data_IF_110901205491
#
_entry.id   IF_110901205491
#
_cell.length_a   1.000
_cell.length_b   1.000
_cell.length_c   1.000
_cell.angle_alpha   90.00
_cell.angle_beta   90.00
_cell.angle_gamma   90.00
#
_symmetry.space_group_name_H-M   'P 1'
#
loop_
_entity.id
_entity.type
_entity.pdbx_description
1 polymer ?
#
# COMPACT_ATOMS: atom_id res chain seq x y z
N UNK A 1 -8.33 1.28 -25.74
CA UNK A 1 -8.04 0.72 -24.59
C UNK A 1 -8.86 1.13 -23.45
N UNK A 2 -9.08 0.59 -22.57
CA UNK A 2 -10.22 0.68 -21.17
C UNK A 2 -9.05 1.09 -19.98
N UNK A 3 -8.95 2.36 -19.66
CA UNK A 3 -8.68 3.00 -18.83
C UNK A 3 -8.67 2.48 -17.29
N UNK A 4 -8.44 1.60 -16.86
CA UNK A 4 -8.87 1.18 -15.17
C UNK A 4 -8.00 2.03 -14.49
N UNK A 5 -9.06 2.33 -13.12
CA UNK A 5 -7.84 2.72 -12.31
C UNK A 5 -7.09 2.28 -11.65
N UNK A 6 -5.87 2.87 -11.53
CA UNK A 6 -4.75 2.73 -11.39
C UNK A 6 -4.03 2.78 -9.86
N UNK A 7 -3.38 1.92 -9.21
CA UNK A 7 -2.85 1.89 -7.50
C UNK A 7 -2.24 3.50 -7.68
N UNK A 8 -2.62 4.39 -6.83
CA UNK A 8 -2.23 5.53 -6.20
C UNK A 8 -2.73 6.94 -7.20
N UNK A 9 -4.21 6.76 -7.76
CA UNK A 9 -4.92 7.73 -8.33
C UNK A 9 -5.54 8.18 -7.39
N UNK A 10 -5.98 9.76 -7.56
CA UNK A 10 -7.24 9.93 -5.94
C UNK A 10 -8.36 10.36 -7.03
N UNK A 11 -9.06 9.89 -6.36
CA UNK A 11 -10.80 9.96 -7.19
C UNK A 11 -11.59 10.64 -6.51
N UNK A 12 -12.58 11.28 -6.86
CA UNK A 12 -13.56 12.08 -6.06
C UNK A 12 -15.38 11.28 -6.01
N UNK A 13 -15.87 11.23 -5.24
CA UNK A 13 -16.85 10.69 -5.30
C UNK A 13 -18.00 11.84 -5.59
N UNK A 14 -19.18 11.90 -5.75
CA UNK A 14 -20.74 12.85 -6.04
C UNK A 14 -21.05 13.67 -5.15
N UNK A 15 -20.73 13.07 -3.87
CA UNK A 15 -21.32 13.76 -2.45
C UNK A 15 -19.95 14.07 -2.00
N UNK A 16 -18.75 14.53 -2.94
CA UNK A 16 -17.74 15.16 -2.52
C UNK A 16 -16.55 14.56 -1.83
N UNK A 17 -16.37 13.33 -0.98
CA UNK A 17 -15.55 12.63 -0.16
C UNK A 17 -14.26 12.23 -1.15
N UNK A 18 -12.98 12.34 -1.20
CA UNK A 18 -12.45 11.60 -1.86
C UNK A 18 -11.47 10.43 -1.56
N UNK A 19 -10.89 9.54 -2.31
CA UNK A 19 -10.40 8.11 -1.84
C UNK A 19 -8.89 8.11 -3.10
N UNK A 20 -8.74 7.08 -2.14
CA UNK A 20 -7.07 7.07 -3.18
C UNK A 20 -7.23 5.17 -3.60
N UNK A 21 -6.66 5.13 -4.57
CA UNK A 21 -6.82 3.39 -5.43
C UNK A 21 -5.89 2.96 -4.98
N UNK A 22 -5.73 1.77 -3.90
CA UNK A 22 -4.95 0.96 -3.83
C UNK A 22 -4.60 -0.20 -4.71
N UNK A 23 -6.03 -0.91 -5.22
CA UNK A 23 -5.49 -1.67 -6.45
C UNK A 23 -6.81 -2.12 -7.01
N UNK A 24 -6.30 -2.67 -8.28
CA UNK A 24 -7.68 -3.66 -8.94
C UNK A 24 -7.67 -5.00 -8.84
N UNK A 25 -8.68 -5.36 -8.06
CA UNK A 25 -8.73 -7.07 -7.91
C UNK A 25 -9.72 -7.49 -8.94
N UNK A 26 -9.92 -8.76 -9.59
CA UNK A 26 -10.13 -9.52 -10.63
C UNK A 26 -10.51 -10.35 -9.73
N UNK A 27 -12.02 -11.42 -10.09
CA UNK A 27 -12.52 -12.47 -9.34
C UNK A 27 -12.09 -13.27 -10.32
N UNK A 28 -12.31 -14.35 -9.41
CA UNK A 28 -12.10 -15.78 -10.02
C UNK A 28 -12.88 -16.20 -11.27
N UNK A 29 -12.69 -16.71 -12.20
CA UNK A 29 -13.57 -16.90 -13.80
C UNK A 29 -14.67 -17.69 -12.97
N UNK A 30 -15.10 -18.44 -12.28
CA UNK A 30 -16.54 -18.78 -11.62
C UNK A 30 -17.58 -17.82 -11.40
N UNK A 31 -16.51 -16.95 -10.51
CA UNK A 31 -17.20 -15.84 -10.13
C UNK A 31 -17.89 -14.69 -10.71
N UNK A 32 -16.68 -14.58 -11.70
CA UNK A 32 -17.48 -13.92 -13.41
C UNK A 32 -18.45 -14.36 -14.38
N UNK A 33 -18.35 -15.56 -14.07
CA UNK A 33 -19.16 -16.18 -15.12
C UNK A 33 -21.08 -15.96 -14.51
N UNK A 34 -20.94 -16.31 -13.17
CA UNK A 34 -21.79 -15.94 -12.60
C UNK A 34 -22.49 -14.53 -11.86
N UNK A 35 -21.09 -13.65 -12.26
CA UNK A 35 -21.87 -12.22 -11.43
C UNK A 35 -20.91 -11.57 -12.18
N UNK A 36 -21.13 -11.40 -13.84
CA UNK A 36 -20.20 -10.30 -14.40
C UNK A 36 -19.68 -9.10 -13.90
N UNK A 37 -21.05 -8.49 -13.52
CA UNK A 37 -20.77 -7.12 -12.65
C UNK A 37 -20.03 -7.26 -11.47
N UNK A 38 -19.77 -7.88 -10.95
CA UNK A 38 -18.90 -8.20 -9.85
C UNK A 38 -17.57 -9.16 -9.76
N UNK A 39 -17.22 -9.02 -11.20
CA UNK A 39 -15.97 -9.95 -12.30
C UNK A 39 -14.20 -8.67 -12.13
N UNK A 40 -14.72 -7.58 -11.15
CA UNK A 40 -13.57 -6.27 -10.83
C UNK A 40 -14.19 -5.64 -10.08
N UNK A 41 -13.62 -5.59 -8.93
CA UNK A 41 -13.63 -5.10 -7.92
C UNK A 41 -12.91 -3.48 -7.27
N UNK A 42 -12.45 -2.42 -6.88
CA UNK A 42 -11.84 -1.44 -6.55
C UNK A 42 -11.76 -1.11 -5.22
N UNK A 43 -10.38 -1.64 -4.85
CA UNK A 43 -10.08 -1.43 -3.41
C UNK A 43 -9.46 0.34 -2.97
N UNK A 44 -10.55 0.52 -2.58
CA UNK A 44 -10.13 2.44 -2.11
C UNK A 44 -9.64 2.63 -0.46
N UNK A 45 -8.97 3.25 -0.78
CA UNK A 45 -8.93 4.20 1.19
C UNK A 45 -9.53 5.55 0.67
N UNK A 46 -10.41 5.59 1.98
CA UNK A 46 -11.15 6.51 2.17
C UNK A 46 -9.52 8.28 2.70
N UNK A 47 -9.52 9.11 2.09
CA UNK A 47 -8.50 9.93 2.38
C UNK A 47 -8.66 10.58 4.09
N UNK A 48 -10.41 10.82 4.40
CA UNK A 48 -10.90 11.17 5.37
C UNK A 48 -10.07 10.73 6.46
N UNK A 49 -10.04 9.14 6.62
CA UNK A 49 -10.26 8.03 8.27
C UNK A 49 -9.32 7.32 7.57
N UNK A 50 -8.67 7.30 6.79
CA UNK A 50 -7.85 6.07 6.20
C UNK A 50 -8.68 4.75 6.43
N UNK A 51 -10.04 4.27 6.20
CA UNK A 51 -10.57 3.61 5.92
C UNK A 51 -10.32 2.36 4.62
N UNK A 52 -10.19 1.33 4.82
CA UNK A 52 -10.89 0.29 3.21
C UNK A 52 -12.20 -0.27 3.28
N UNK A 53 -12.21 0.36 1.60
CA UNK A 53 -13.72 -0.78 1.33
C UNK A 53 -13.05 -0.77 -0.38
N UNK A 54 -13.94 -1.82 -0.62
CA UNK A 54 -13.98 -2.58 -2.28
C UNK A 54 -15.56 -2.41 -2.34
N UNK A 55 -15.32 -1.50 -4.06
CA UNK A 55 -16.52 -2.00 -4.55
C UNK A 55 -16.64 -2.40 -5.93
N UNK A 56 -17.82 -2.61 -6.75
CA UNK A 56 -17.57 -3.03 -7.98
C UNK A 56 -17.17 -1.99 -9.08
N UNK A 57 -16.14 -2.06 -9.93
CA UNK A 57 -15.63 -1.18 -10.98
C UNK A 57 -16.56 0.01 -11.66
N UNK A 58 -18.06 -1.31 -12.15
CA UNK A 58 -18.93 -0.50 -12.90
C UNK A 58 -19.66 0.72 -12.04
N UNK A 59 -19.87 0.26 -10.78
CA UNK A 59 -20.40 0.93 -9.77
C UNK A 59 -19.15 2.49 -9.33
N UNK A 60 -18.15 1.95 -9.25
CA UNK A 60 -16.99 3.09 -9.16
C UNK A 60 -16.25 3.92 -10.63
N UNK A 61 -16.90 3.39 -11.79
CA UNK A 61 -16.47 4.56 -12.55
C UNK A 61 -17.98 5.19 -13.14
N UNK A 62 -19.56 4.63 -12.43
CA UNK A 62 -20.35 5.26 -12.35
C UNK A 62 -20.20 7.04 -11.10
N UNK A 63 -19.66 6.18 -10.00
CA UNK A 63 -19.97 7.28 -9.19
C UNK A 63 -19.06 8.25 -8.80
N UNK A 64 -17.54 7.79 -9.21
CA UNK A 64 -16.16 8.94 -8.73
C UNK A 64 -15.83 9.69 -10.06
N UNK A 65 -15.01 10.66 -10.24
CA UNK A 65 -14.36 11.02 -10.82
C UNK A 65 -12.66 11.57 -10.38
N UNK A 66 -12.24 11.52 -11.73
CA UNK A 66 -10.72 11.28 -11.65
C UNK A 66 -10.47 12.51 -11.08
N UNK A 67 -9.37 13.02 -9.97
CA UNK A 67 -9.07 14.38 -9.97
C UNK A 67 -7.64 14.48 -9.74
N UNK A 68 -6.54 13.61 -9.92
CA UNK A 68 -4.99 13.47 -9.96
C UNK A 68 -4.76 11.82 -10.68
N UNK A 69 -3.58 11.79 -11.65
CA UNK A 69 -3.10 11.20 -12.22
C UNK A 69 -2.25 10.18 -10.97
N UNK A 70 -2.17 8.64 -10.79
CA UNK A 70 -0.55 8.28 -9.98
C UNK A 70 0.24 8.84 -10.10
N UNK A 71 0.79 9.10 -8.95
CA UNK A 71 2.05 9.69 -8.96
C UNK A 71 3.04 8.68 -9.41
N UNK A 72 3.56 9.94 -10.52
CA UNK A 72 4.61 9.28 -11.15
C UNK A 72 5.91 8.65 -10.37
N UNK A 73 5.64 7.63 -9.80
CA UNK A 73 7.33 6.80 -9.44
C UNK A 73 8.16 7.06 -11.09
N UNK A 74 8.71 8.16 -11.23
CA UNK A 74 9.94 7.73 -11.80
C UNK A 74 11.04 7.01 -11.24
N UNK A 75 11.41 5.65 -11.75
CA UNK A 75 12.35 4.87 -11.41
C UNK A 75 13.37 5.94 -11.42
N UNK A 76 13.97 6.30 -10.25
CA UNK A 76 15.17 6.90 -9.90
C UNK A 76 16.43 5.79 -10.64
N UNK A 77 17.04 7.11 -11.49
CA UNK A 77 17.75 6.26 -11.76
C UNK A 77 18.76 4.33 -10.88
N UNK A 78 18.44 3.36 -10.73
CA UNK A 78 19.34 2.51 -9.81
C UNK A 78 20.81 3.06 -10.02
N UNK A 79 21.39 3.46 -9.10
CA UNK A 79 22.93 3.81 -9.34
C UNK A 79 23.74 2.32 -9.81
N UNK A 80 24.38 2.69 -10.78
CA UNK A 80 24.97 1.58 -11.28
C UNK A 80 26.03 1.03 -10.35
N UNK A 81 25.85 -0.28 -9.79
CA UNK A 81 27.29 -0.81 -9.06
C UNK A 81 27.30 -0.18 -7.63
N UNK A 82 26.95 -1.32 -6.55
CA UNK A 82 27.64 -0.87 -5.61
C UNK A 82 26.98 -1.87 -4.38
N UNK A 83 27.76 -2.98 -4.36
CA UNK A 83 27.08 -3.40 -2.64
C UNK A 83 27.88 -2.31 -1.40
N UNK A 84 26.89 -2.33 -1.09
CA UNK A 84 26.93 -1.31 0.47
C UNK A 84 25.80 0.07 0.77
N UNK A 85 25.55 -0.75 1.74
CA UNK A 85 24.78 0.57 3.03
C UNK A 85 25.75 1.87 2.67
N UNK A 86 25.20 2.99 2.50
CA UNK A 86 26.25 4.01 2.27
C UNK A 86 24.93 5.14 2.70
N UNK A 87 25.01 5.68 3.53
CA UNK A 87 23.80 6.71 4.26
C UNK A 87 23.73 7.99 3.12
N UNK A 88 22.45 8.27 3.45
CA UNK A 88 22.06 9.40 2.87
C UNK A 88 22.94 10.77 3.00
N UNK A 89 23.96 11.33 1.81
CA UNK A 89 24.63 12.24 2.17
C UNK A 89 23.66 13.60 2.92
N UNK A 90 23.76 13.79 4.35
CA UNK A 90 23.07 14.94 4.80
C UNK A 90 24.05 15.97 5.50
N UNK A 91 23.29 16.98 5.04
CA UNK A 91 24.11 18.29 5.27
C UNK A 91 24.44 18.36 6.94
N UNK A 92 25.93 18.94 7.21
CA UNK A 92 26.40 18.94 8.49
C UNK A 92 25.46 19.20 9.68
N UNK A 93 24.28 20.00 9.48
CA UNK A 93 23.54 20.85 10.00
C UNK A 93 22.10 19.70 10.69
N UNK A 94 21.82 18.00 9.96
CA UNK A 94 21.02 17.57 9.69
C UNK A 94 21.72 16.45 10.94
N UNK A 95 20.60 16.23 12.09
CA UNK A 95 20.67 15.47 13.17
C UNK A 95 19.96 13.93 12.83
N UNK A 96 20.55 12.88 12.09
CA UNK A 96 20.11 11.45 11.82
C UNK A 96 19.46 10.70 12.79
N UNK A 97 17.77 11.19 13.43
CA UNK A 97 17.75 9.68 14.54
C UNK A 97 17.00 8.32 13.82
N UNK A 98 18.17 7.65 13.67
CA UNK A 98 17.39 6.49 13.10
C UNK A 98 16.17 5.64 14.26
N UNK A 99 14.95 5.56 14.02
CA UNK A 99 13.63 4.89 14.80
C UNK A 99 14.02 3.62 15.25
N UNK A 100 14.66 3.05 14.18
CA UNK A 100 15.29 1.54 15.16
C UNK A 100 16.69 1.35 14.81
N UNK A 101 17.58 1.60 15.72
CA UNK A 101 18.60 1.04 16.45
C UNK A 101 18.25 -0.64 17.29
N UNK A 102 18.28 -1.02 16.08
CA UNK A 102 18.31 -2.60 16.97
C UNK A 102 19.59 -3.03 17.85
N UNK A 103 19.64 -2.52 18.78
CA UNK A 103 20.21 -2.76 20.26
C UNK A 103 20.35 -4.83 19.79
N UNK A 104 21.41 -4.72 19.90
CA UNK A 104 21.93 -6.11 19.28
C UNK A 104 21.71 -7.06 20.71
N UNK A 105 20.26 -7.62 20.85
CA UNK A 105 20.00 -8.35 22.07
C UNK A 105 20.57 -9.48 22.18
N UNK A 106 21.19 -8.82 23.16
CA UNK A 106 22.53 -10.42 24.02
C UNK A 106 21.37 -10.87 24.46
N UNK A 107 21.29 -12.52 23.56
CA UNK A 107 20.61 -13.57 24.23
C UNK A 107 20.29 -13.22 25.45
N UNK A 108 19.18 -13.35 26.73
CA UNK A 108 18.97 -13.31 27.83
C UNK A 108 19.23 -14.95 27.89
N UNK A 109 20.06 -15.50 29.11
CA UNK A 109 20.39 -16.42 29.16
C UNK A 109 19.13 -17.29 29.45
N UNK A 110 18.32 -19.13 29.34
CA UNK A 110 18.27 -19.28 29.48
C UNK A 110 17.22 -19.29 30.80
N UNK A 111 16.40 -18.97 31.35
CA UNK A 111 15.87 -19.32 32.65
C UNK A 111 14.82 -20.11 32.83
N UNK A 112 15.48 -21.02 33.82
CA UNK A 112 14.78 -22.35 33.89
C UNK A 112 13.71 -22.15 34.77
N UNK A 113 12.70 -21.09 34.56
CA UNK A 113 11.11 -21.19 34.99
C UNK A 113 10.59 -20.96 34.04
N UNK A 114 10.74 -21.60 32.69
CA UNK A 114 9.77 -21.10 31.62
C UNK A 114 8.61 -22.49 31.56
N UNK A 115 7.50 -22.26 31.29
CA UNK A 115 6.55 -23.53 31.90
C UNK A 115 6.85 -24.69 30.60
N UNK A 116 7.44 -24.65 30.01
CA UNK A 116 7.11 -25.61 28.29
C UNK A 116 7.66 -27.02 29.23
N UNK A 117 8.37 -26.59 30.45
CA UNK A 117 9.09 -28.08 30.83
C UNK A 117 7.93 -29.13 31.45
N UNK A 118 6.78 -28.69 31.46
CA UNK A 118 5.65 -29.71 32.19
C UNK A 118 4.52 -29.83 30.99
N UNK A 119 4.48 -29.59 29.48
CA UNK A 119 3.80 -30.21 28.43
C UNK A 119 4.53 -31.47 27.93
#
# INVERSE_FOLDING_TARGET
MRNYPQPGERWQHEHGWTVTIIRLMEATPSVALANPEFSREVLIRYDSDNQISSCPLAWFEQRYTRLFDAPLFKPSPAPAGGSGSGPLTLHPSVVFTRWRERSIRRSAEPDDNHYSKFL
#
